data_IF_879098009511
#
_entry.id   IF_879098009511
#
_cell.length_a   1.000
_cell.length_b   1.000
_cell.length_c   1.000
_cell.angle_alpha   90.00
_cell.angle_beta   90.00
_cell.angle_gamma   90.00
#
_symmetry.space_group_name_H-M   'P 1'
#
loop_
_entity.id
_entity.type
_entity.pdbx_description
1 polymer ?
#
# COMPACT_ATOMS: atom_id res chain seq x y z
N UNK A 1 -42.89 0.33 -2.56
CA UNK A 1 -42.42 1.30 -3.07
C UNK A 1 -41.34 1.08 -4.09
N UNK A 2 -41.23 0.57 -5.02
CA UNK A 2 -39.70 -0.48 -5.62
C UNK A 2 -38.43 1.03 -5.74
N UNK A 3 -37.23 0.53 -5.04
CA UNK A 3 -36.36 1.30 -5.26
C UNK A 3 -35.97 1.53 -6.77
N UNK A 4 -35.87 3.20 -6.79
CA UNK A 4 -35.30 3.65 -8.31
C UNK A 4 -34.07 3.54 -8.67
N UNK A 5 -33.25 3.41 -7.53
CA UNK A 5 -31.52 3.60 -7.69
C UNK A 5 -31.40 2.32 -6.62
N UNK A 6 -30.15 1.94 -7.46
CA UNK A 6 -29.11 0.21 -6.68
C UNK A 6 -27.62 0.75 -6.90
N UNK A 7 -27.16 1.60 -5.98
CA UNK A 7 -26.03 2.09 -5.82
C UNK A 7 -24.89 0.52 -5.47
N UNK A 8 -23.47 0.26 -6.70
CA UNK A 8 -22.98 -1.06 -5.68
C UNK A 8 -21.72 -0.39 -5.68
N UNK A 9 -20.77 -0.75 -4.90
CA UNK A 9 -19.27 -0.84 -4.43
C UNK A 9 -18.76 -1.18 -5.53
N UNK A 10 -17.62 -1.12 -5.74
CA UNK A 10 -16.44 -1.41 -6.69
C UNK A 10 -16.08 -2.19 -6.43
N UNK A 11 -15.05 -2.33 -5.54
CA UNK A 11 -13.64 -2.70 -5.50
C UNK A 11 -14.33 -3.82 -4.21
N UNK A 12 -14.10 -5.37 -3.97
CA UNK A 12 -14.41 -6.57 -3.92
C UNK A 12 -15.73 -6.60 -4.00
N UNK A 13 -16.51 -5.83 -4.66
CA UNK A 13 -18.03 -6.01 -4.47
C UNK A 13 -18.32 -6.39 -6.66
N UNK A 14 -17.83 -5.78 -7.38
CA UNK A 14 -17.35 -5.70 -8.76
C UNK A 14 -16.85 -6.80 -8.89
N UNK A 15 -15.23 -6.46 -8.62
CA UNK A 15 -14.00 -7.59 -8.78
C UNK A 15 -13.38 -7.67 -7.53
N UNK A 16 -12.47 -8.60 -8.11
CA UNK A 16 -11.44 -8.58 -6.87
C UNK A 16 -10.14 -7.77 -6.81
N UNK A 17 -10.28 -6.68 -5.19
CA UNK A 17 -8.92 -5.71 -5.20
C UNK A 17 -8.29 -6.51 -3.76
N UNK A 18 -8.90 -6.67 -2.46
CA UNK A 18 -7.66 -6.88 -1.33
C UNK A 18 -6.92 -8.16 -2.16
N UNK A 19 -6.98 -8.92 -2.56
CA UNK A 19 -5.85 -9.73 -2.91
C UNK A 19 -4.62 -9.11 -3.64
N UNK A 20 -5.34 -8.36 -4.66
CA UNK A 20 -3.66 -7.47 -5.12
C UNK A 20 -2.73 -6.54 -4.07
N UNK A 21 -3.74 -5.89 -2.86
CA UNK A 21 -2.74 -5.34 -1.75
C UNK A 21 -2.29 -6.21 -0.91
N UNK A 22 -2.72 -7.29 -0.84
CA UNK A 22 -2.22 -8.65 0.11
C UNK A 22 -0.31 -9.10 -0.57
N UNK A 23 -0.96 -9.00 -1.82
CA UNK A 23 0.33 -9.35 -2.80
C UNK A 23 1.25 -8.31 -2.41
N UNK A 24 1.07 -6.79 -3.05
CA UNK A 24 1.89 -5.76 -2.77
C UNK A 24 2.72 -5.55 -1.37
N UNK A 25 1.82 -5.94 -0.12
CA UNK A 25 2.07 -5.92 1.02
C UNK A 25 3.17 -6.80 1.30
N UNK A 26 3.42 -8.02 0.60
CA UNK A 26 3.49 -9.54 1.03
C UNK A 26 5.38 -8.98 0.47
N UNK A 27 5.18 -8.22 -0.85
CA UNK A 27 6.36 -8.25 -1.52
C UNK A 27 7.23 -6.45 -0.92
N UNK A 28 6.32 -6.15 -0.16
CA UNK A 28 7.22 -4.89 0.13
C UNK A 28 7.85 -5.24 1.61
N UNK A 29 7.09 -6.98 2.52
CA UNK A 29 7.75 -7.31 4.02
C UNK A 29 9.16 -7.67 3.13
N UNK A 30 9.28 -8.33 2.28
CA UNK A 30 10.02 -9.50 1.68
C UNK A 30 11.19 -8.85 1.38
N UNK A 31 10.71 -7.14 0.76
CA UNK A 31 11.99 -6.24 0.43
C UNK A 31 12.40 -6.01 1.74
N UNK A 32 12.18 -5.91 2.95
CA UNK A 32 12.57 -4.91 3.98
C UNK A 32 12.41 -6.08 5.22
N UNK A 33 12.61 -7.78 4.80
CA UNK A 33 12.31 -8.57 6.11
C UNK A 33 14.08 -8.51 6.40
N UNK A 34 15.11 -7.87 6.94
CA UNK A 34 15.98 -7.94 7.36
C UNK A 34 16.21 -6.76 8.39
N UNK A 35 15.16 -5.62 8.18
CA UNK A 35 15.16 -4.73 8.95
C UNK A 35 13.92 -4.92 10.23
N UNK A 36 12.80 -5.58 10.06
CA UNK A 36 11.93 -5.76 11.07
C UNK A 36 10.89 -6.91 11.08
N UNK A 37 9.61 -7.43 11.87
CA UNK A 37 9.13 -8.67 11.38
C UNK A 37 7.70 -8.37 10.33
N UNK A 38 7.67 -9.15 9.26
CA UNK A 38 6.32 -8.71 8.69
C UNK A 38 5.14 -8.16 9.38
N UNK A 39 4.66 -8.50 10.23
CA UNK A 39 3.76 -8.16 11.28
C UNK A 39 4.39 -6.28 11.62
N UNK A 40 5.46 -6.04 12.27
CA UNK A 40 5.80 -4.56 12.51
C UNK A 40 6.17 -3.75 11.31
N UNK A 41 6.54 -4.32 9.95
CA UNK A 41 6.03 -3.54 9.28
C UNK A 41 5.03 -2.94 8.20
N UNK A 42 3.94 -4.04 8.71
CA UNK A 42 2.85 -4.33 8.00
C UNK A 42 2.28 -2.80 9.09
N UNK A 43 2.20 -2.76 10.29
CA UNK A 43 1.89 -1.49 10.75
C UNK A 43 2.80 -0.58 11.33
N UNK A 44 3.76 -0.37 10.55
CA UNK A 44 3.96 1.26 9.73
C UNK A 44 3.34 1.38 8.53
N UNK A 45 3.25 0.98 7.80
CA UNK A 45 2.31 1.10 6.70
C UNK A 45 1.28 1.50 7.35
N UNK A 46 0.13 1.28 7.97
CA UNK A 46 -0.84 1.41 8.77
C UNK A 46 -0.50 2.64 8.84
N UNK A 47 0.11 3.09 10.06
CA UNK A 47 0.65 4.05 10.75
C UNK A 47 0.98 5.14 9.97
N UNK A 48 1.50 5.01 8.86
CA UNK A 48 1.67 6.14 7.64
C UNK A 48 0.54 6.22 6.65
N UNK A 49 -0.38 5.41 6.30
CA UNK A 49 -1.75 5.67 5.73
C UNK A 49 -2.57 6.03 6.41
N UNK A 50 -2.60 6.11 7.81
CA UNK A 50 -3.83 6.65 8.95
C UNK A 50 -3.20 8.00 8.96
N UNK A 51 -1.79 8.39 9.19
CA UNK A 51 -1.09 9.77 9.33
C UNK A 51 -1.58 10.59 8.09
N UNK A 52 -1.76 10.17 6.71
CA UNK A 52 -1.46 10.97 6.05
C UNK A 52 -2.59 11.04 4.82
N UNK A 53 -3.75 9.87 5.34
CA UNK A 53 -5.42 9.98 5.77
C UNK A 53 -5.47 11.57 5.02
N UNK A 54 -5.37 12.49 5.81
CA UNK A 54 -6.19 13.88 5.05
C UNK A 54 -5.62 14.43 4.06
N UNK A 55 -4.15 14.05 4.35
CA UNK A 55 -3.59 14.52 2.75
C UNK A 55 -3.51 14.19 1.16
N UNK A 56 -3.40 12.98 1.64
CA UNK A 56 -3.28 12.04 0.52
C UNK A 56 -4.81 11.03 0.04
N UNK A 57 -5.55 10.86 0.89
CA UNK A 57 -7.08 10.29 0.89
C UNK A 57 -6.13 8.51 0.97
N UNK A 58 -7.10 7.99 0.09
CA UNK A 58 -7.07 6.54 -0.44
C UNK A 58 -6.81 6.22 -1.59
N UNK A 59 -6.37 5.14 -1.95
CA UNK A 59 -5.84 4.69 -2.91
C UNK A 59 -4.66 4.38 -3.13
N UNK A 60 -4.23 3.71 -4.46
CA UNK A 60 -2.95 3.01 -5.04
C UNK A 60 -1.95 3.69 -4.30
N UNK A 61 -2.10 5.33 -4.68
CA UNK A 61 -1.17 6.18 -4.62
C UNK A 61 -0.71 6.80 -3.47
N UNK A 62 -1.79 6.96 -2.80
CA UNK A 62 -1.66 6.82 -1.31
C UNK A 62 -0.64 5.77 -0.45
N UNK A 63 -1.20 4.91 -0.64
CA UNK A 63 -0.17 3.48 -0.11
C UNK A 63 0.78 3.63 -0.97
N UNK A 64 1.59 3.68 -2.14
CA UNK A 64 2.91 4.01 -2.79
C UNK A 64 3.40 4.73 -1.76
N UNK A 65 2.78 6.08 -1.66
CA UNK A 65 3.84 7.06 -0.81
C UNK A 65 4.12 6.63 0.32
N UNK A 66 2.94 6.14 1.27
CA UNK A 66 3.01 5.03 2.46
C UNK A 66 4.01 4.04 2.46
N UNK A 67 4.12 3.83 1.52
CA UNK A 67 5.64 2.63 1.50
C UNK A 67 6.91 3.24 1.42
N UNK A 68 6.81 4.19 0.64
CA UNK A 68 8.03 5.22 0.81
C UNK A 68 8.24 5.56 2.20
N UNK A 69 7.41 5.97 2.56
CA UNK A 69 7.85 6.96 4.21
C UNK A 69 8.06 5.78 5.33
N UNK A 70 7.42 4.49 4.96
CA UNK A 70 7.61 3.67 5.86
C UNK A 70 8.83 2.68 5.71
N UNK A 71 9.51 2.56 4.26
CA UNK A 71 11.25 2.34 4.14
C UNK A 71 11.92 3.87 4.21
N UNK A 72 11.43 4.49 4.37
CA UNK A 72 12.72 5.98 4.71
C UNK A 72 13.13 5.49 6.61
N UNK A 73 11.72 5.25 6.96
CA UNK A 73 11.40 5.00 8.15
C UNK A 73 12.58 3.86 9.18
N UNK A 74 12.31 2.91 8.19
CA UNK A 74 12.95 1.53 8.54
C UNK A 74 14.26 1.27 8.12
N UNK A 75 15.23 2.02 7.58
CA UNK A 75 16.17 2.34 6.78
C UNK A 75 17.15 3.25 7.68
N UNK A 76 16.37 4.09 8.62
CA UNK A 76 17.06 5.42 9.18
C UNK A 76 17.67 6.36 7.57
N UNK A 77 16.58 6.08 6.65
CA UNK A 77 16.89 7.29 5.48
C UNK A 77 17.78 7.07 5.04
N UNK A 78 18.74 5.42 4.90
CA UNK A 78 19.60 4.95 4.03
C UNK A 78 19.18 4.02 3.32
N UNK A 79 17.71 3.62 2.61
CA UNK A 79 17.45 2.86 1.34
C UNK A 79 18.53 4.12 0.18
N UNK A 80 18.70 2.74 -0.49
CA UNK A 80 19.06 2.94 -1.64
C UNK A 80 18.50 3.65 -3.17
N UNK A 81 18.45 4.04 -3.82
CA UNK A 81 17.81 4.51 -5.32
C UNK A 81 16.83 3.03 -5.91
N UNK A 82 17.85 2.09 -6.04
CA UNK A 82 17.49 0.70 -5.95
C UNK A 82 16.02 0.03 -5.47
N UNK A 83 16.39 0.40 -3.89
CA UNK A 83 14.77 0.45 -2.78
C UNK A 83 14.14 0.90 -3.36
N UNK A 84 14.26 2.45 -3.87
CA UNK A 84 13.05 2.79 -3.86
C UNK A 84 11.98 2.88 -5.27
N UNK A 85 12.91 2.43 -6.27
CA UNK A 85 12.43 1.71 -7.55
C UNK A 85 11.90 0.71 -7.61
N UNK A 86 12.62 -0.11 -6.68
CA UNK A 86 11.26 -1.71 -6.37
C UNK A 86 10.37 -1.05 -5.37
N UNK A 87 9.74 -0.32 -4.51
CA UNK A 87 8.94 0.20 -4.24
C UNK A 87 8.10 0.33 -5.36
N UNK A 88 8.23 1.27 -6.32
CA UNK A 88 8.01 2.03 -7.31
C UNK A 88 7.02 1.43 -7.72
N UNK A 89 7.92 -0.29 -8.19
CA UNK A 89 7.32 -1.24 -9.29
C UNK A 89 6.43 -1.96 -8.49
N UNK A 90 6.43 -2.20 -7.40
CA UNK A 90 5.05 -2.86 -6.51
C UNK A 90 4.17 -1.73 -6.71
N UNK A 91 4.39 0.14 -6.69
CA UNK A 91 3.16 0.86 -6.71
C UNK A 91 2.61 0.61 -8.17
N UNK A 92 3.32 0.71 -9.27
CA UNK A 92 2.84 0.16 -10.46
C UNK A 92 2.20 -1.27 -10.86
N UNK A 93 2.61 -2.18 -10.33
CA UNK A 93 1.75 -3.24 -10.75
C UNK A 93 0.44 -3.04 -10.13
N UNK A 94 0.08 -3.28 -8.94
CA UNK A 94 -0.81 -2.71 -8.45
C UNK A 94 -1.98 -1.92 -9.05
N UNK A 95 -1.51 -0.83 -9.88
CA UNK A 95 -1.96 0.20 -10.37
C UNK A 95 -2.71 -0.18 -12.18
N UNK A 96 -1.87 -1.69 -12.19
CA UNK A 96 -2.31 -2.21 -13.18
C UNK A 96 -2.86 -3.15 -13.11
N UNK A 97 -3.00 -3.60 -12.35
CA UNK A 97 -4.24 -4.63 -11.72
C UNK A 97 -5.81 -4.71 -12.53
#
# INVERSE_FOLDING_TARGET
MTPKIIAFDVDDTLWHNEPYFDEAQERFCVLFQDYASSQEILGLILNHQVKNLPLYGFGIKAFTLSMIETALQLTNHQISGKGIEQILAIGKDLLQK
#
